data_IF_782509603614
#
_entry.id   IF_782509603614
#
_cell.length_a   1.000
_cell.length_b   1.000
_cell.length_c   1.000
_cell.angle_alpha   90.00
_cell.angle_beta   90.00
_cell.angle_gamma   90.00
#
_symmetry.space_group_name_H-M   'P 1'
#
loop_
_entity.id
_entity.type
_entity.pdbx_description
1 polymer ?
#
# COMPACT_ATOMS: atom_id res chain seq x y z
N UNK A 1 -3.19 18.55 -11.27
CA UNK A 1 -4.52 18.00 -9.84
C UNK A 1 -4.98 19.11 -9.25
N UNK A 2 -6.07 19.00 -8.67
CA UNK A 2 -6.97 20.55 -7.83
C UNK A 2 -5.99 20.46 -6.64
N UNK A 3 -5.49 21.18 -6.15
CA UNK A 3 -4.34 21.51 -4.97
C UNK A 3 -5.63 21.69 -3.52
N UNK A 4 -6.06 20.64 -3.54
CA UNK A 4 -7.30 20.38 -2.48
C UNK A 4 -6.40 19.43 -1.22
N UNK A 5 -6.10 20.16 -0.28
CA UNK A 5 -5.73 18.86 0.88
C UNK A 5 -7.17 18.15 1.63
N UNK A 6 -6.85 16.76 1.34
CA UNK A 6 -7.86 16.37 1.92
C UNK A 6 -9.02 16.84 2.99
N UNK A 7 -9.68 16.40 3.50
CA UNK A 7 -10.55 17.12 3.95
C UNK A 7 -10.21 16.49 5.57
N UNK A 8 -10.90 16.75 6.82
CA UNK A 8 -10.42 15.69 7.95
C UNK A 8 -11.55 14.42 8.24
N UNK A 9 -12.87 14.72 7.80
CA UNK A 9 -13.29 13.00 7.16
C UNK A 9 -12.87 12.30 6.60
N UNK A 10 -11.82 12.84 5.50
CA UNK A 10 -11.16 11.87 4.18
C UNK A 10 -10.01 11.06 5.06
N UNK A 11 -9.51 12.19 5.68
CA UNK A 11 -7.96 11.44 6.52
C UNK A 11 -8.92 10.28 7.85
N UNK A 12 -9.41 10.78 8.34
CA UNK A 12 -10.02 9.94 9.18
C UNK A 12 -10.50 8.16 8.83
N UNK A 13 -11.37 8.48 7.39
CA UNK A 13 -11.48 7.25 6.59
C UNK A 13 -10.57 6.44 6.58
N UNK A 14 -9.38 7.35 5.71
CA UNK A 14 -8.41 6.23 5.23
C UNK A 14 -7.78 5.85 6.33
N UNK A 15 -7.87 6.52 7.72
CA UNK A 15 -6.93 5.74 8.81
C UNK A 15 -8.08 4.92 9.22
N UNK A 16 -9.10 4.97 9.52
CA UNK A 16 -10.35 3.32 9.64
C UNK A 16 -10.04 2.18 8.48
N UNK A 17 -9.81 2.19 7.49
CA UNK A 17 -9.51 2.00 6.27
C UNK A 17 -8.53 0.92 6.76
N UNK A 18 -7.26 1.58 6.85
CA UNK A 18 -6.19 1.08 7.39
C UNK A 18 -6.15 0.20 8.43
N UNK A 19 -6.50 0.58 10.18
CA UNK A 19 -6.72 -0.22 10.90
C UNK A 19 -7.91 -0.90 10.46
N UNK A 20 -8.86 -1.18 9.75
CA UNK A 20 -9.23 -2.71 9.34
C UNK A 20 -8.30 -3.48 8.82
N UNK A 21 -7.50 -2.94 7.77
CA UNK A 21 -6.70 -4.02 7.16
C UNK A 21 -5.54 -4.54 8.13
N UNK A 22 -5.29 -4.21 9.08
CA UNK A 22 -4.12 -4.27 10.31
C UNK A 22 -5.19 -5.29 11.33
N UNK A 23 -6.42 -5.27 11.46
CA UNK A 23 -7.06 -6.22 12.38
C UNK A 23 -7.04 -7.25 11.17
N UNK A 24 -7.16 -7.79 10.13
CA UNK A 24 -7.48 -8.08 8.88
C UNK A 24 -6.24 -9.42 9.11
N UNK A 25 -5.23 -8.48 9.11
CA UNK A 25 -3.74 -9.17 9.53
C UNK A 25 -3.46 -9.83 10.88
N UNK A 26 -4.37 -8.96 11.80
CA UNK A 26 -4.33 -9.94 13.43
C UNK A 26 -4.69 -11.19 13.49
N UNK A 27 -6.00 -11.54 12.60
CA UNK A 27 -6.54 -12.66 12.53
C UNK A 27 -5.78 -13.75 11.90
N UNK A 28 -5.24 -13.21 11.07
CA UNK A 28 -4.50 -14.40 9.62
C UNK A 28 -3.40 -13.91 9.55
N UNK A 29 -2.29 -14.53 8.43
CA UNK A 29 -0.99 -14.45 7.94
C UNK A 29 -1.35 -13.95 6.91
N UNK A 30 -2.12 -13.83 6.14
CA UNK A 30 -2.66 -12.97 5.24
C UNK A 30 -4.16 -12.41 5.02
N UNK A 31 -4.24 -11.30 4.10
CA UNK A 31 -5.30 -10.45 4.15
C UNK A 31 -7.01 -11.15 4.41
N UNK A 32 -7.30 -12.31 3.87
CA UNK A 32 -8.46 -13.18 3.49
C UNK A 32 -8.71 -14.56 3.91
N UNK A 33 -6.90 -15.26 4.03
CA UNK A 33 -6.87 -16.89 4.31
C UNK A 33 -5.56 -16.69 5.12
N UNK A 34 -5.49 -18.09 5.32
CA UNK A 34 -3.94 -18.42 5.68
C UNK A 34 -2.63 -18.84 5.00
N UNK A 35 -3.14 -18.06 3.56
CA UNK A 35 -2.39 -18.28 2.33
C UNK A 35 -2.66 -16.98 1.26
N UNK A 36 -1.58 -16.62 0.51
CA UNK A 36 -1.28 -15.99 -0.49
C UNK A 36 -2.57 -15.91 -1.36
N UNK A 37 -3.00 -14.69 -1.48
CA UNK A 37 -4.63 -14.85 -2.18
C UNK A 37 -4.23 -13.97 -3.43
N UNK A 38 -5.42 -13.48 -4.19
CA UNK A 38 -5.49 -12.12 -5.10
C UNK A 38 -6.24 -10.94 -4.15
N UNK A 39 -6.58 -11.13 -3.17
CA UNK A 39 -6.63 -10.44 -1.97
C UNK A 39 -5.72 -9.13 -1.37
N UNK A 40 -4.27 -10.23 -1.69
CA UNK A 40 -2.99 -9.76 -0.95
C UNK A 40 -2.19 -8.74 -2.12
N UNK A 41 -2.89 -9.44 -3.64
CA UNK A 41 -1.93 -8.85 -4.99
C UNK A 41 -2.90 -7.67 -4.79
N UNK A 42 -4.18 -7.57 -4.70
CA UNK A 42 -4.63 -6.38 -5.40
C UNK A 42 -4.51 -4.98 -3.74
N UNK A 43 -4.39 -5.75 -2.74
CA UNK A 43 -4.13 -5.12 -1.72
C UNK A 43 -2.44 -4.09 -1.61
N UNK A 44 -2.07 -5.06 -1.63
CA UNK A 44 -0.44 -4.73 -2.01
C UNK A 44 -0.06 -3.34 -2.67
N UNK A 45 -0.59 -3.48 -4.20
CA UNK A 45 -0.40 -2.30 -5.31
C UNK A 45 -0.83 -1.55 -4.59
N UNK A 46 -1.99 -1.39 -3.55
CA UNK A 46 -3.36 -0.20 -3.20
C UNK A 46 -2.41 0.39 -1.99
N UNK A 47 -1.50 -0.21 -1.08
CA UNK A 47 -0.61 0.01 0.42
C UNK A 47 0.67 0.63 -0.41
N UNK A 48 1.11 -0.01 -1.52
CA UNK A 48 2.54 0.79 -1.91
C UNK A 48 2.00 2.01 -2.24
N UNK A 49 0.94 2.56 -3.23
CA UNK A 49 0.48 3.72 -3.38
C UNK A 49 0.50 4.64 -2.54
N UNK A 50 -0.22 4.16 -1.39
CA UNK A 50 -0.27 5.15 0.22
C UNK A 50 0.87 5.49 0.50
N UNK A 51 2.08 4.56 0.57
CA UNK A 51 3.63 5.10 0.64
C UNK A 51 4.30 6.04 -0.23
N UNK A 52 4.14 5.68 -1.54
CA UNK A 52 4.90 5.94 -2.41
C UNK A 52 4.36 7.55 -2.78
N UNK A 53 3.01 7.55 -3.09
CA UNK A 53 2.37 9.00 -3.44
C UNK A 53 1.78 9.70 -2.38
N UNK A 54 1.23 8.68 -1.25
CA UNK A 54 0.92 9.65 -0.48
C UNK A 54 1.62 10.26 0.89
N UNK A 55 2.89 9.92 0.70
CA UNK A 55 3.65 9.73 2.20
C UNK A 55 2.93 9.19 3.43
N UNK A 56 2.04 7.87 2.74
CA UNK A 56 1.17 7.34 4.39
C UNK A 56 2.15 7.03 5.11
N UNK A 57 2.22 7.21 6.28
CA UNK A 57 3.51 6.54 7.82
C UNK A 57 2.67 5.10 8.15
N UNK A 58 3.34 3.94 7.33
CA UNK A 58 2.71 3.05 8.14
C UNK A 58 3.77 2.70 9.61
N UNK A 59 4.22 3.34 10.17
CA UNK A 59 4.91 2.96 10.98
C UNK A 59 4.24 2.63 12.59
N UNK A 60 2.84 2.90 12.30
CA UNK A 60 2.02 2.51 13.72
C UNK A 60 1.26 0.99 13.35
N UNK A 61 1.34 0.22 12.12
CA UNK A 61 0.51 -0.93 11.87
C UNK A 61 1.80 -1.96 11.27
N UNK A 62 2.36 -2.83 12.69
CA UNK A 62 3.17 -3.81 12.55
C UNK A 62 3.07 -5.01 11.55
N UNK A 63 1.84 -4.97 11.88
CA UNK A 63 1.13 -6.55 10.47
C UNK A 63 1.02 -6.08 9.45
N UNK A 64 0.77 -4.97 8.75
CA UNK A 64 0.74 -4.38 7.57
C UNK A 64 2.37 -4.45 6.79
N UNK A 65 3.11 -4.00 7.69
CA UNK A 65 4.34 -3.85 7.26
C UNK A 65 5.13 -5.27 7.21
N UNK A 66 4.90 -6.36 8.16
CA UNK A 66 5.38 -7.41 7.82
C UNK A 66 4.44 -8.09 7.16
N UNK A 67 3.26 -8.10 6.68
CA UNK A 67 2.74 -8.50 5.57
C UNK A 67 3.04 -8.17 4.43
N UNK A 68 3.61 -7.00 4.00
CA UNK A 68 3.58 -6.30 3.00
C UNK A 68 5.46 -7.15 2.29
N UNK A 69 6.51 -7.19 3.43
CA UNK A 69 7.43 -7.74 3.31
C UNK A 69 7.38 -9.52 3.24
N UNK A 70 6.29 -10.07 3.42
CA UNK A 70 5.98 -11.17 3.14
C UNK A 70 5.38 -11.01 1.88
N UNK A 71 4.68 -10.77 1.23
CA UNK A 71 3.54 -11.03 -0.12
C UNK A 71 4.90 -10.51 -1.41
N UNK A 72 5.48 -9.72 -1.04
CA UNK A 72 6.72 -9.01 -1.83
C UNK A 72 7.71 -9.97 -1.80
N UNK A 73 8.05 -10.80 -1.02
CA UNK A 73 9.10 -11.98 -1.26
C UNK A 73 8.55 -13.23 -1.62
N UNK A 74 7.10 -13.40 -1.60
CA UNK A 74 6.35 -14.54 -2.26
C UNK A 74 6.68 -14.52 -3.74
N UNK A 75 6.04 -13.14 -4.16
CA UNK A 75 5.26 -13.29 -5.31
C UNK A 75 6.67 -12.93 -6.09
N UNK A 76 7.09 -13.83 -7.15
CA UNK A 76 8.23 -13.88 -8.78
C UNK A 76 8.51 -12.67 -8.95
N UNK A 77 9.91 -12.08 -8.81
CA UNK A 77 10.16 -10.30 -9.66
C UNK A 77 9.02 -9.13 -8.93
N UNK A 78 8.21 -9.90 -7.50
CA UNK A 78 7.50 -8.39 -6.97
C UNK A 78 8.72 -7.23 -6.36
N UNK A 79 9.70 -7.45 -6.25
CA UNK A 79 10.67 -6.26 -5.91
C UNK A 79 10.88 -5.82 -7.17
N UNK A 80 11.39 -6.56 -7.86
CA UNK A 80 11.96 -5.63 -9.15
C UNK A 80 11.01 -5.08 -9.87
N UNK A 81 9.84 -4.97 -9.99
CA UNK A 81 8.35 -4.79 -10.59
C UNK A 81 7.90 -3.75 -10.32
N UNK A 82 7.86 -3.81 -8.72
CA UNK A 82 8.14 -2.05 -7.48
C UNK A 82 9.08 -1.26 -7.66
N UNK A 83 10.15 -1.59 -8.01
CA UNK A 83 11.02 -0.51 -8.53
C UNK A 83 10.81 0.10 -9.68
N UNK A 84 10.75 -0.48 -10.96
CA UNK A 84 10.74 -0.44 -12.09
C UNK A 84 9.03 0.37 -12.32
N UNK A 85 8.28 0.21 -11.49
CA UNK A 85 6.88 1.01 -11.60
C UNK A 85 7.09 2.22 -10.79
N UNK A 86 7.42 2.44 -9.69
CA UNK A 86 8.51 3.53 -8.62
C UNK A 86 8.98 4.70 -10.10
N UNK A 87 9.91 3.99 -10.38
CA UNK A 87 10.69 4.44 -11.48
C UNK A 87 10.16 5.30 -12.74
N UNK A 88 9.42 4.22 -13.04
CA UNK A 88 8.88 4.81 -14.48
C UNK A 88 7.43 5.94 -14.17
N UNK A 89 6.47 5.98 -12.97
CA UNK A 89 5.87 6.79 -12.49
C UNK A 89 6.61 8.01 -11.78
N UNK A 90 7.52 8.10 -11.09
CA UNK A 90 8.04 9.12 -10.80
C UNK A 90 8.79 10.13 -11.79
N UNK A 91 9.18 9.76 -12.90
CA UNK A 91 9.57 9.89 -14.35
C UNK A 91 8.21 10.85 -14.75
N UNK A 92 7.56 9.99 -15.01
CA UNK A 92 5.98 10.71 -15.08
C UNK A 92 5.38 11.79 -15.08
N UNK A 93 5.88 12.15 -13.64
CA UNK A 93 5.13 12.82 -12.49
C UNK A 93 6.11 14.01 -13.07
N UNK A 94 7.50 13.83 -12.90
CA UNK A 94 8.25 14.98 -12.81
C UNK A 94 8.04 15.56 -14.66
N UNK A 95 8.35 14.95 -15.43
CA UNK A 95 8.20 15.34 -16.96
C UNK A 95 6.91 15.78 -17.29
N UNK A 96 5.58 15.64 -16.51
CA UNK A 96 4.27 16.26 -16.64
C UNK A 96 4.43 17.35 -15.98
N UNK A 97 4.61 18.01 -15.17
CA UNK A 97 4.69 19.55 -15.17
C UNK A 97 3.49 19.50 -13.93
N UNK A 98 3.04 18.23 -13.28
CA UNK A 98 1.62 18.18 -12.68
C UNK A 98 1.91 18.59 -11.05
#
# INVERSE_FOLDING_TARGET
>A
MRNSQPSEKQVQRLQKAVDVLESFLYERSYTAADQLTVADICLLVTVNALTLWLGYELAPYPRIRDWLGRVVAEIPGCAEFQREVEDATRAYVVNRKI
#
